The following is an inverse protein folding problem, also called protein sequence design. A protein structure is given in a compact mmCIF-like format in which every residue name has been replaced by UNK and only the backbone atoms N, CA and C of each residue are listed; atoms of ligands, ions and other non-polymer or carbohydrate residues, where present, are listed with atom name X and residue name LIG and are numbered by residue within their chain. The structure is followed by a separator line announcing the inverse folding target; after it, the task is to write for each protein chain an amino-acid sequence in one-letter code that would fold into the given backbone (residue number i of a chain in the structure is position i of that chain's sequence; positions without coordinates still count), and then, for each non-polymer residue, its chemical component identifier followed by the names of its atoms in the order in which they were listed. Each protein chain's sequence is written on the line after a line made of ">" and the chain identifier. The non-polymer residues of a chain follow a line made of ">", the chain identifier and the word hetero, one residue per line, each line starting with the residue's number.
data_IF_230108659306
#
_entry.id   IF_230108659306
#
_cell.length_a   1.000
_cell.length_b   1.000
_cell.length_c   1.000
_cell.angle_alpha   90.00
_cell.angle_beta   90.00
_cell.angle_gamma   90.00
#
_symmetry.space_group_name_H-M   'P 1'
#
loop_
_entity.id
_entity.type
_entity.pdbx_description
1 polymer ?
#
# COMPACT_ATOMS: atom_id res chain seq x y z
N UNK A 1 -6.83 14.10 -20.99
CA UNK A 1 -6.97 13.25 -19.93
C UNK A 1 -5.98 12.39 -19.60
N UNK A 2 -5.47 11.59 -20.80
CA UNK A 2 -3.95 10.93 -20.16
C UNK A 2 -3.00 11.18 -20.34
N UNK A 3 -2.36 12.69 -21.19
CA UNK A 3 -1.74 13.28 -21.06
C UNK A 3 -1.53 13.56 -19.34
N UNK A 4 -3.01 14.63 -19.43
CA UNK A 4 -3.06 15.29 -18.28
C UNK A 4 -2.98 14.54 -16.49
N UNK A 5 -3.01 13.24 -16.49
CA UNK A 5 -2.71 12.30 -15.94
C UNK A 5 -1.11 11.75 -15.84
N UNK A 6 -0.74 12.23 -16.99
CA UNK A 6 0.72 11.84 -16.63
C UNK A 6 1.57 13.50 -16.05
N UNK A 7 0.94 14.38 -16.73
CA UNK A 7 1.36 15.74 -16.23
C UNK A 7 1.25 15.73 -14.82
N UNK A 8 0.19 15.81 -13.92
CA UNK A 8 0.12 15.35 -12.65
C UNK A 8 1.43 14.39 -11.84
N UNK A 9 1.11 13.41 -12.08
CA UNK A 9 2.17 12.01 -11.96
C UNK A 9 3.71 12.18 -11.91
N UNK A 10 3.91 13.48 -13.05
CA UNK A 10 5.12 13.36 -12.92
C UNK A 10 5.63 15.01 -12.13
N UNK A 11 4.34 15.78 -12.10
CA UNK A 11 4.88 16.60 -10.47
C UNK A 11 4.96 16.19 -9.70
N UNK A 12 3.61 15.23 -8.92
CA UNK A 12 3.59 14.22 -8.15
C UNK A 12 5.07 13.72 -7.74
N UNK A 13 5.75 12.77 -8.24
CA UNK A 13 7.17 12.37 -8.60
C UNK A 13 7.89 13.06 -7.97
N UNK A 14 8.26 14.05 -8.56
CA UNK A 14 8.88 15.44 -8.43
C UNK A 14 9.15 15.72 -6.94
N UNK A 15 7.81 16.43 -6.70
CA UNK A 15 7.93 16.59 -4.72
C UNK A 15 7.99 15.67 -4.12
N UNK A 16 8.12 14.69 -4.08
CA UNK A 16 8.27 13.28 -3.38
C UNK A 16 9.40 13.38 -2.82
N UNK A 17 10.52 13.92 -3.70
CA UNK A 17 11.88 14.00 -3.76
C UNK A 17 12.56 15.52 -3.35
N UNK A 18 12.16 16.29 -3.33
CA UNK A 18 12.10 18.05 -3.19
C UNK A 18 11.64 18.42 -1.89
N UNK A 19 10.92 17.76 -1.22
CA UNK A 19 9.92 17.92 0.21
C UNK A 19 11.40 18.13 1.08
N UNK A 20 11.84 19.78 1.02
CA UNK A 20 13.14 19.99 1.74
C UNK A 20 13.31 19.42 3.84
N UNK A 21 11.87 19.00 4.46
CA UNK A 21 11.57 18.87 5.67
C UNK A 21 10.87 17.25 5.48
N UNK A 22 11.04 16.65 4.47
CA UNK A 22 10.07 15.53 4.36
C UNK A 22 11.47 14.80 3.92
N UNK A 23 12.26 14.80 3.87
CA UNK A 23 13.15 13.58 3.14
C UNK A 23 13.70 13.07 4.66
N UNK A 24 13.86 13.48 5.30
CA UNK A 24 14.30 12.84 6.75
C UNK A 24 13.18 11.81 7.29
N UNK A 25 11.78 12.24 6.64
CA UNK A 25 10.76 11.46 7.54
C UNK A 25 10.85 9.86 6.31
N UNK A 26 10.69 10.65 4.84
CA UNK A 26 10.96 9.28 3.76
C UNK A 26 11.90 8.57 4.01
N UNK A 27 13.23 8.83 4.57
CA UNK A 27 13.78 8.28 4.58
C UNK A 27 14.20 7.35 5.60
N UNK A 28 13.78 7.47 6.76
CA UNK A 28 13.14 6.79 7.83
C UNK A 28 12.31 5.79 7.50
N UNK A 29 10.93 6.11 6.74
CA UNK A 29 9.76 5.36 6.20
C UNK A 29 10.37 4.04 5.10
N UNK A 30 11.84 4.43 4.25
CA UNK A 30 12.26 3.46 3.59
C UNK A 30 13.18 3.00 4.13
N UNK A 31 14.00 3.14 6.01
CA UNK A 31 14.95 2.46 6.18
C UNK A 31 14.10 1.46 6.65
N UNK A 32 12.98 1.34 7.43
CA UNK A 32 11.92 0.18 7.92
C UNK A 32 12.30 -1.29 6.68
N UNK A 33 11.70 -0.96 5.66
CA UNK A 33 11.45 -1.85 4.35
C UNK A 33 12.60 -2.47 4.23
N UNK A 34 14.06 -1.63 4.17
CA UNK A 34 15.12 -1.84 3.27
C UNK A 34 15.74 -3.04 4.01
N UNK A 35 15.82 -2.18 5.78
CA UNK A 35 16.32 -3.07 6.96
C UNK A 35 15.62 -4.43 7.07
N UNK A 36 14.70 -4.85 7.24
CA UNK A 36 13.70 -6.02 6.99
C UNK A 36 14.23 -6.93 5.79
N UNK A 37 14.36 -6.35 4.44
CA UNK A 37 14.92 -6.85 3.47
C UNK A 37 16.25 -7.67 3.44
N UNK A 38 16.76 -7.05 4.42
CA UNK A 38 18.48 -7.64 4.21
C UNK A 38 18.43 -8.24 5.92
N UNK A 39 17.90 -8.04 6.93
CA UNK A 39 18.04 -8.90 8.14
C UNK A 39 17.21 -10.32 8.58
N UNK A 40 16.10 -10.35 7.76
CA UNK A 40 15.16 -11.60 7.68
C UNK A 40 16.00 -12.29 6.96
N UNK A 41 15.89 -12.40 5.34
CA UNK A 41 16.65 -12.99 4.56
C UNK A 41 17.96 -13.21 4.57
N UNK A 42 18.58 -12.43 5.79
CA UNK A 42 20.02 -13.41 6.13
C UNK A 42 19.51 -14.42 7.22
N UNK A 43 18.74 -14.41 8.11
CA UNK A 43 18.60 -15.09 9.51
C UNK A 43 18.17 -16.72 8.46
N UNK A 44 17.11 -16.74 7.59
CA UNK A 44 16.36 -17.84 6.83
C UNK A 44 17.00 -18.35 5.63
N UNK A 45 17.92 -17.49 4.80
CA UNK A 45 18.25 -17.75 3.79
C UNK A 45 17.58 -17.98 2.61
N UNK A 46 17.63 -19.65 2.51
CA UNK A 46 16.42 -20.19 0.97
C UNK A 46 15.47 -20.20 1.54
N UNK A 47 14.80 -20.73 2.80
CA UNK A 47 13.36 -20.37 3.55
C UNK A 47 12.61 -19.40 3.20
N UNK A 48 13.40 -18.33 3.03
CA UNK A 48 13.20 -16.84 2.44
C UNK A 48 11.94 -17.12 1.42
N UNK A 49 13.06 -17.24 0.10
CA UNK A 49 12.56 -17.32 -1.04
C UNK A 49 11.00 -18.29 -1.35
N UNK A 50 10.60 -19.20 -0.77
CA UNK A 50 9.63 -19.57 -0.45
C UNK A 50 8.49 -19.44 0.71
N UNK A 51 8.65 -18.50 1.59
CA UNK A 51 7.75 -18.66 2.62
C UNK A 51 6.70 -17.21 2.63
N UNK A 52 5.71 -17.45 3.31
CA UNK A 52 4.53 -16.76 2.81
C UNK A 52 4.71 -15.54 3.83
N UNK A 53 5.64 -15.51 4.60
CA UNK A 53 5.96 -14.51 5.36
C UNK A 53 6.57 -13.08 4.79
N UNK A 54 6.99 -13.47 3.22
CA UNK A 54 7.86 -12.62 2.30
C UNK A 54 6.66 -11.72 1.79
N UNK A 55 5.18 -12.56 1.31
CA UNK A 55 4.23 -12.11 0.89
C UNK A 55 3.81 -11.10 1.57
N UNK A 56 3.37 -11.71 3.30
CA UNK A 56 3.00 -10.91 4.30
C UNK A 56 3.60 -9.33 4.45
N UNK A 57 4.84 -9.86 4.42
CA UNK A 57 5.94 -8.19 4.61
C UNK A 57 5.52 -7.37 3.25
N UNK A 58 5.34 -8.11 2.45
CA UNK A 58 5.27 -7.01 1.41
C UNK A 58 4.02 -6.30 0.85
N UNK A 59 2.98 -6.78 1.70
CA UNK A 59 1.81 -6.47 1.66
C UNK A 59 1.52 -5.35 3.14
N UNK A 60 2.42 -5.51 4.00
CA UNK A 60 2.42 -4.22 4.94
C UNK A 60 3.33 -3.16 4.86
N UNK A 61 4.36 -3.64 3.80
CA UNK A 61 5.32 -2.15 3.35
C UNK A 61 4.28 -1.87 2.69
N UNK A 62 3.25 -2.24 1.37
CA UNK A 62 2.58 -1.20 0.74
C UNK A 62 1.57 -0.48 1.38
N UNK A 63 0.78 -1.58 2.28
CA UNK A 63 -0.11 -0.75 3.60
C UNK A 63 0.66 0.59 4.47
N UNK A 64 2.28 0.47 4.61
CA UNK A 64 2.59 2.07 5.59
C UNK A 64 2.99 2.68 4.27
N UNK A 65 3.39 2.34 3.23
CA UNK A 65 3.82 3.20 2.23
C UNK A 65 2.32 4.15 1.68
N UNK A 66 1.58 3.47 1.12
CA UNK A 66 0.89 4.10 0.70
C UNK A 66 -0.36 4.69 1.75
N UNK A 67 -0.44 4.02 3.08
CA UNK A 67 -1.21 4.55 4.12
C UNK A 67 -0.61 6.09 4.61
N UNK A 68 0.89 6.92 4.52
CA UNK A 68 1.38 8.14 4.44
C UNK A 68 1.30 8.41 3.64
N UNK A 69 1.71 8.17 2.33
CA UNK A 69 1.77 9.01 0.73
C UNK A 69 0.04 9.75 0.43
N UNK A 70 -0.79 9.23 0.71
CA UNK A 70 -2.35 9.23 0.37
C UNK A 70 -2.76 10.48 1.50
N UNK A 71 -2.51 10.23 2.58
CA UNK A 71 -3.16 11.12 3.43
C UNK A 71 -2.39 12.74 2.93
N UNK A 72 -1.09 12.51 2.93
CA UNK A 72 -0.06 13.91 2.88
C UNK A 72 -0.25 14.32 1.14
N UNK A 73 -0.84 13.93 -0.02
CA UNK A 73 -1.63 14.14 -0.91
C UNK A 73 -2.35 14.60 -1.51
N UNK A 74 -3.58 14.72 -0.44
CA UNK A 74 -4.77 15.13 -0.25
C UNK A 74 -5.31 15.59 0.74
N UNK A 75 -5.04 15.23 2.22
CA UNK A 75 -5.26 16.10 3.43
C UNK A 75 -4.18 16.70 3.48
N UNK A 76 -2.94 17.21 3.23
CA UNK A 76 -2.13 18.14 3.21
C UNK A 76 -2.27 19.10 2.66
N UNK A 77 -2.45 19.06 1.34
CA UNK A 77 -3.34 20.25 0.03
C UNK A 77 -4.27 20.89 0.97
N UNK A 78 -5.30 20.48 1.61
CA UNK A 78 -6.64 20.76 2.48
C UNK A 78 -6.02 21.52 3.24
N UNK A 79 -5.11 20.68 4.10
CA UNK A 79 -4.42 21.69 5.65
C UNK A 79 -3.72 22.61 5.27
N UNK A 80 -2.60 23.13 3.72
CA UNK A 80 -2.04 24.04 3.50
C UNK A 80 -2.89 25.17 2.54
N UNK A 81 -4.26 24.97 2.47
CA UNK A 81 -5.08 25.61 1.62
C UNK A 81 -5.08 25.84 -0.13
N UNK A 82 -3.92 24.62 -0.68
CA UNK A 82 -3.77 25.16 -1.54
C UNK A 82 -4.49 24.48 -2.89
N UNK A 83 -5.76 23.21 -2.03
CA UNK A 83 -6.97 22.54 -3.26
C UNK A 83 -7.40 23.71 -3.64
N UNK A 84 -7.59 24.54 -3.50
CA UNK A 84 -8.60 25.32 -3.84
C UNK A 84 -7.84 26.27 -5.27
N UNK A 85 -6.52 26.39 -5.39
CA UNK A 85 -5.74 27.03 -6.29
C UNK A 85 -5.85 25.80 -7.00
N UNK A 86 -5.12 24.66 -6.25
CA UNK A 86 -5.11 23.26 -7.74
C UNK A 86 -6.72 23.14 -8.63
N UNK A 87 -7.47 23.57 -7.33
CA UNK A 87 -9.27 23.63 -8.51
C UNK A 87 -9.08 24.40 -9.27
N UNK A 88 -8.73 25.35 -9.16
CA UNK A 88 -8.92 26.51 -10.01
C UNK A 88 -7.81 26.52 -11.72
N UNK A 89 -7.33 25.73 -11.45
CA UNK A 89 -6.52 25.17 -12.91
C UNK A 89 -7.16 23.99 -13.64
N UNK A 90 -7.00 24.72 -14.62
CA UNK A 90 -8.05 23.78 -16.63
C UNK A 90 -8.08 22.40 -15.88
N UNK A 91 -6.76 21.48 -15.06
CA UNK A 91 -7.18 20.39 -14.97
C UNK A 91 -8.23 19.56 -14.57
N UNK A 92 -8.88 18.78 -15.19
CA UNK A 92 -10.06 18.14 -15.13
C UNK A 92 -9.72 16.80 -13.52
N UNK A 93 -10.71 17.35 -12.68
CA UNK A 93 -10.51 16.77 -11.23
C UNK A 93 -10.02 15.03 -11.23
N UNK A 94 -10.89 14.49 -12.23
CA UNK A 94 -10.34 12.86 -12.55
C UNK A 94 -9.22 12.57 -13.00
N UNK A 95 -8.29 13.67 -13.64
CA UNK A 95 -6.67 13.32 -13.49
C UNK A 95 -6.39 13.77 -12.91
N UNK A 96 -6.45 14.88 -11.81
CA UNK A 96 -5.73 15.16 -10.42
C UNK A 96 -5.94 13.88 -9.35
N UNK A 97 -6.61 13.38 -9.26
CA UNK A 97 -7.38 12.14 -8.37
C UNK A 97 -6.49 10.77 -9.00
N UNK A 98 -6.22 10.68 -10.09
CA UNK A 98 -5.87 9.62 -11.01
C UNK A 98 -4.39 9.90 -10.60
N UNK A 99 -3.80 10.78 -10.96
CA UNK A 99 -2.14 11.27 -11.03
C UNK A 99 -1.65 10.95 -9.55
N UNK A 100 -2.59 11.95 -8.90
CA UNK A 100 -1.91 11.13 -7.21
C UNK A 100 -1.93 9.83 -6.59
N UNK A 101 -3.02 9.18 -7.25
CA UNK A 101 -3.33 7.91 -6.70
C UNK A 101 -2.66 7.13 -7.11
N UNK A 102 -2.41 6.85 -8.66
CA UNK A 102 -1.38 6.20 -9.40
C UNK A 102 0.29 6.90 -8.99
N UNK A 103 0.47 7.89 -8.68
CA UNK A 103 1.88 7.96 -8.37
C UNK A 103 2.02 7.66 -6.80
N UNK A 104 1.23 7.82 -5.68
CA UNK A 104 1.28 6.81 -4.75
C UNK A 104 1.20 5.43 -4.75
N UNK A 105 0.31 4.87 -5.20
CA UNK A 105 0.62 3.12 -5.79
C UNK A 105 1.89 2.78 -6.41
N UNK A 106 2.17 3.30 -7.37
CA UNK A 106 3.44 3.20 -7.95
C UNK A 106 4.50 3.21 -7.26
N UNK A 107 4.48 4.18 -5.95
CA UNK A 107 5.88 3.99 -5.62
C UNK A 107 6.24 3.05 -4.32
N UNK A 108 4.56 3.09 -3.69
CA UNK A 108 4.37 1.64 -3.01
C UNK A 108 5.04 0.34 -3.42
N UNK A 109 4.43 0.37 -4.70
CA UNK A 109 4.78 -1.00 -5.75
C UNK A 109 6.66 -0.65 -5.77
N UNK A 110 6.75 0.06 -6.07
CA UNK A 110 8.17 0.54 -6.56
C UNK A 110 9.10 -0.08 -5.31
N UNK A 111 8.63 0.38 -4.21
CA UNK A 111 9.34 0.08 -2.77
C UNK A 111 9.18 -1.52 -2.44
N UNK A 112 8.12 -2.13 -2.73
CA UNK A 112 8.04 -3.67 -2.53
C UNK A 112 8.86 -4.26 -3.66
N UNK A 113 9.14 -3.74 -4.72
CA UNK A 113 9.81 -4.49 -5.95
C UNK A 113 11.36 -4.44 -5.72
N UNK A 114 12.03 -2.99 -4.99
CA UNK A 114 13.41 -3.18 -4.38
C UNK A 114 13.57 -4.25 -3.27
N UNK A 115 12.58 -3.96 -2.32
CA UNK A 115 12.93 -4.59 -1.22
C UNK A 115 12.68 -6.20 -1.60
N UNK A 116 12.45 -6.92 -2.63
CA UNK A 116 12.02 -8.17 -3.09
C UNK A 116 13.19 -8.43 -3.66
N UNK A 117 14.48 -7.49 -4.37
CA UNK A 117 15.13 -7.53 -5.10
C UNK A 117 16.28 -7.55 -4.37
N UNK A 118 16.39 -6.54 -3.56
CA UNK A 118 17.76 -6.64 -2.17
C UNK A 118 17.01 -7.95 -1.61
N UNK A 119 16.48 -8.52 -1.07
CA UNK A 119 16.14 -9.66 -0.04
C UNK A 119 16.41 -10.94 -1.01
N UNK A 120 16.04 -11.00 -2.42
CA UNK A 120 16.72 -12.33 -2.93
C UNK A 120 18.12 -11.99 -3.40
N UNK A 121 18.67 -10.88 -3.29
CA UNK A 121 20.05 -10.67 -3.75
C UNK A 121 20.72 -10.97 -2.00
N UNK A 122 20.48 -10.81 -0.68
CA UNK A 122 20.74 -11.26 0.04
C UNK A 122 20.55 -12.81 0.42
N UNK A 123 19.67 -13.38 0.32
CA UNK A 123 19.50 -14.53 0.88
C UNK A 123 19.70 -15.73 -0.30
N UNK A 124 20.72 -15.08 -1.78
CA UNK A 124 21.62 -15.94 -2.28
C UNK A 124 23.32 -15.97 -1.90
N UNK A 125 23.53 -15.18 -1.62
CA UNK A 125 25.15 -14.30 -0.96
C UNK A 125 25.07 -15.24 0.29
N UNK A 126 23.81 -15.11 1.24
CA UNK A 126 23.53 -16.17 2.45
C UNK A 126 24.04 -17.52 1.93
N UNK A 127 22.81 -18.19 1.34
CA UNK A 127 22.41 -19.55 0.61
C UNK A 127 22.97 -20.31 -0.65
N UNK A 128 24.45 -19.79 -1.11
CA UNK A 128 25.14 -19.93 -2.08
C UNK A 128 25.45 -21.46 -2.64
N UNK A 129 24.52 -21.57 -3.53
CA UNK A 129 24.73 -22.81 -3.86
C UNK A 129 25.58 -23.26 -5.34
N UNK A 130 26.56 -22.46 -5.83
CA UNK A 130 26.92 -22.07 -7.25
C UNK A 130 25.58 -21.68 -8.35
N UNK A 131 24.31 -21.77 -7.69
CA UNK A 131 23.42 -21.42 -8.77
C UNK A 131 22.67 -19.87 -8.23
N UNK A 132 21.79 -18.95 -9.39
CA UNK A 132 20.87 -17.89 -8.45
C UNK A 132 19.60 -18.81 -8.40
N UNK A 133 18.90 -19.06 -6.93
CA UNK A 133 17.72 -18.85 -6.64
C UNK A 133 16.77 -18.04 -6.77
N UNK A 134 15.67 -18.04 -7.53
CA UNK A 134 14.38 -17.19 -7.44
C UNK A 134 13.52 -17.80 -6.35
N UNK A 135 12.96 -16.68 -6.31
CA UNK A 135 11.60 -16.70 -5.67
C UNK A 135 10.26 -17.91 -6.28
N UNK A 136 10.06 -18.72 -5.15
CA UNK A 136 8.56 -19.45 -5.09
C UNK A 136 7.48 -18.54 -6.15
N UNK A 137 7.07 -19.08 -7.52
CA UNK A 137 5.88 -18.20 -8.08
C UNK A 137 5.18 -17.98 -7.29
N UNK A 138 4.42 -18.66 -6.64
CA UNK A 138 3.40 -18.48 -5.52
C UNK A 138 3.87 -17.24 -4.61
N UNK A 139 5.26 -17.53 -3.83
CA UNK A 139 5.76 -16.29 -3.24
C UNK A 139 5.75 -14.97 -3.82
N UNK A 140 6.68 -15.01 -4.92
CA UNK A 140 7.09 -13.96 -5.52
C UNK A 140 5.75 -13.14 -6.46
N UNK A 141 4.87 -13.92 -7.41
CA UNK A 141 4.00 -13.07 -7.83
C UNK A 141 2.77 -12.54 -7.02
N UNK A 142 2.78 -13.76 -5.99
CA UNK A 142 1.29 -13.31 -4.45
C UNK A 142 2.28 -12.58 -4.02
N UNK A 143 3.03 -11.69 -4.09
CA UNK A 143 4.14 -11.02 -2.91
C UNK A 143 3.23 -9.70 -3.78
N UNK A 144 3.45 -9.69 -5.27
CA UNK A 144 3.48 -8.45 -6.03
C UNK A 144 1.83 -8.40 -6.02
N UNK A 145 1.05 -9.17 -6.32
CA UNK A 145 -0.16 -9.23 -6.17
C UNK A 145 -0.98 -8.47 -5.12
N UNK A 146 -0.86 -9.72 -3.90
CA UNK A 146 -1.21 -8.93 -2.83
C UNK A 146 -0.77 -7.35 -1.91
N UNK A 147 0.42 -7.21 -2.68
CA UNK A 147 0.65 -5.55 -2.79
C UNK A 147 -0.37 -4.71 -2.89
N UNK A 148 -0.24 -5.13 -4.69
CA UNK A 148 -1.00 -4.12 -5.28
C UNK A 148 -2.37 -3.94 -4.62
N UNK A 149 -2.88 -5.58 -4.63
CA UNK A 149 -4.61 -4.76 -3.82
C UNK A 149 -4.46 -4.29 -2.48
N UNK A 150 -3.47 -4.23 -1.56
CA UNK A 150 -3.50 -3.63 -0.49
C UNK A 150 -2.99 -2.12 -0.49
N UNK A 151 -2.05 -1.98 -2.08
CA UNK A 151 -1.72 -0.27 -2.15
C UNK A 151 -2.94 0.37 -2.51
N UNK A 152 -3.66 -0.44 -3.94
CA UNK A 152 -4.63 -0.01 -3.96
C UNK A 152 -6.21 0.56 -3.48
N UNK A 153 -6.25 -0.78 -2.26
CA UNK A 153 -7.37 -0.32 -1.09
C UNK A 153 -7.02 0.71 -0.25
N UNK A 154 -6.05 0.65 0.16
CA UNK A 154 -5.72 1.76 1.18
C UNK A 154 -5.19 2.80 0.25
N UNK A 155 -5.49 2.99 -0.71
CA UNK A 155 -5.68 3.70 -1.57
C UNK A 155 -7.12 4.66 -1.65
N UNK A 156 -8.07 3.93 -2.28
CA UNK A 156 -9.27 4.22 -2.34
C UNK A 156 -10.02 4.56 -1.11
N UNK A 157 -9.76 3.74 0.23
CA UNK A 157 -10.20 4.46 1.42
C UNK A 157 -9.12 5.70 2.01
N UNK A 158 -8.02 5.90 1.62
CA UNK A 158 -7.39 6.81 2.02
C UNK A 158 -8.09 8.24 1.31
N UNK A 159 -8.65 7.82 0.23
CA UNK A 159 -9.16 9.04 -0.46
C UNK A 159 -10.60 9.26 0.54
N UNK A 160 -11.37 8.38 0.49
CA UNK A 160 -12.55 8.93 1.00
C UNK A 160 -12.43 9.55 2.30
N UNK A 161 -11.54 9.21 3.15
CA UNK A 161 -10.92 9.87 4.65
C UNK A 161 -10.52 10.97 4.42
N UNK A 162 -9.44 11.19 3.58
CA UNK A 162 -8.83 12.38 3.42
C UNK A 162 -9.86 13.39 3.09
N UNK A 163 -10.78 13.63 2.31
CA UNK A 163 -11.76 14.45 1.60
C UNK A 163 -12.62 14.49 3.31
N UNK A 164 -12.68 14.13 4.03
CA UNK A 164 -12.96 14.98 5.23
C UNK A 164 -12.29 14.95 6.56
N UNK A 165 -10.91 15.03 6.28
CA UNK A 165 -10.00 15.09 7.54
C UNK A 165 -9.85 16.40 7.19
N UNK A 166 -9.19 17.31 8.40
CA UNK A 166 -8.93 19.16 8.89
C UNK A 166 -7.37 18.46 8.44
N UNK A 167 -7.07 17.71 9.01
CA UNK A 167 -5.15 17.64 9.08
C UNK A 167 -4.71 16.11 8.25
N UNK A 168 -3.15 16.04 8.04
CA UNK A 168 -3.07 14.84 7.38
C UNK A 168 -2.82 14.11 8.77
N UNK A 169 -2.53 14.12 9.71
CA UNK A 169 -2.56 13.00 11.01
C UNK A 169 -3.30 12.75 11.50
N UNK A 170 -4.71 13.34 11.15
CA UNK A 170 -6.16 12.80 11.44
C UNK A 170 -6.31 11.91 10.51
N UNK A 171 -6.15 12.48 8.83
CA UNK A 171 -6.17 11.53 7.86
C UNK A 171 -5.71 10.14 7.96
N UNK A 172 -4.28 9.77 8.62
CA UNK A 172 -3.75 8.99 8.70
C UNK A 172 -3.91 8.17 9.60
N UNK A 173 -4.37 8.47 10.79
CA UNK A 173 -4.58 7.88 11.81
C UNK A 173 -6.36 7.08 11.52
N UNK A 174 -6.90 7.94 11.36
CA UNK A 174 -8.60 7.40 10.55
C UNK A 174 -8.16 6.02 9.89
N UNK A 175 -7.46 6.51 8.58
CA UNK A 175 -6.77 5.42 7.40
C UNK A 175 -6.17 3.71 8.56
N UNK A 176 -4.74 4.12 9.08
CA UNK A 176 -4.88 3.32 9.96
C UNK A 176 -5.69 2.34 10.92
N UNK A 177 -6.79 3.08 11.37
CA UNK A 177 -7.65 3.04 12.10
C UNK A 177 -9.13 1.64 11.86
N UNK A 178 -9.11 2.00 10.42
CA UNK A 178 -10.23 1.81 9.60
C UNK A 178 -9.81 0.30 8.92
N UNK A 179 -8.68 0.12 8.65
CA UNK A 179 -7.94 -1.28 8.22
C UNK A 179 -7.40 -2.05 9.86
N UNK A 180 -6.65 -1.34 10.92
CA UNK A 180 -5.98 -2.55 11.86
C UNK A 180 -7.20 -2.75 12.61
N UNK A 181 -8.07 -1.74 13.30
CA UNK A 181 -9.12 -2.27 13.83
C UNK A 181 -10.24 -3.77 13.28
N UNK A 182 -10.58 -3.82 12.33
CA UNK A 182 -11.00 -5.17 11.70
C UNK A 182 -9.88 -5.84 11.80
N UNK A 183 -8.80 -5.85 11.29
CA UNK A 183 -7.94 -6.93 11.04
C UNK A 183 -7.79 -7.06 12.88
N UNK A 184 -7.50 -6.35 13.51
CA UNK A 184 -7.02 -6.96 14.86
C UNK A 184 -8.63 -7.66 15.64
N UNK A 185 -9.51 -7.41 15.29
CA UNK A 185 -10.84 -7.58 16.23
C UNK A 185 -11.36 -9.14 15.05
N UNK A 186 -11.13 -9.54 14.19
CA UNK A 186 -10.76 -10.67 13.22
C UNK A 186 -9.88 -11.59 14.03
N UNK A 187 -8.59 -10.86 14.27
CA UNK A 187 -7.26 -12.25 14.97
C UNK A 187 -7.62 -12.17 16.04
N UNK A 188 -8.48 -10.92 17.15
CA UNK A 188 -8.82 -11.47 18.63
C UNK A 188 -9.89 -12.32 18.51
N UNK A 189 -11.20 -12.49 17.62
CA UNK A 189 -12.44 -13.46 17.52
C UNK A 189 -11.37 -14.82 17.49
N UNK A 190 -10.70 -14.65 16.16
CA UNK A 190 -9.83 -16.01 15.78
C UNK A 190 -8.60 -16.90 16.83
N UNK A 191 -8.72 -16.08 17.70
CA UNK A 191 -7.84 -16.59 19.09
C UNK A 191 -8.75 -17.05 19.68
N UNK A 192 -9.86 -16.26 20.37
CA UNK A 192 -10.70 -16.77 21.13
C UNK A 192 -11.68 -18.06 20.64
N UNK A 193 -11.43 -18.70 19.51
CA UNK A 193 -12.35 -19.52 19.10
C UNK A 193 -11.09 -20.42 18.35
N UNK A 194 -10.28 -20.53 18.48
CA UNK A 194 -9.00 -21.42 18.02
C UNK A 194 -9.46 -22.94 18.14
N UNK A 195 -10.50 -23.66 18.66
CA UNK A 195 -11.05 -24.71 18.12
C UNK A 195 -11.65 -24.75 17.13
N UNK A 196 -12.39 -24.24 16.38
CA UNK A 196 -13.63 -24.26 15.56
C UNK A 196 -12.91 -23.45 14.74
N UNK A 197 -11.45 -22.91 14.57
CA UNK A 197 -10.46 -21.83 13.57
C UNK A 197 -10.25 -23.02 12.82
N UNK A 198 -9.13 -24.04 13.82
CA UNK A 198 -8.65 -24.82 13.87
C UNK A 198 -9.22 -26.13 12.69
N UNK A 199 -10.65 -26.34 12.43
CA UNK A 199 -11.24 -27.35 11.84
C UNK A 199 -11.44 -26.48 10.32
N UNK A 200 -11.48 -25.28 10.65
CA UNK A 200 -11.74 -24.78 9.26
C UNK A 200 -10.86 -24.51 8.70
N UNK A 201 -9.57 -23.89 9.18
CA UNK A 201 -8.29 -24.34 9.00
C UNK A 201 -7.54 -25.50 8.29
N UNK A 202 -8.04 -26.53 8.84
CA UNK A 202 -7.47 -28.05 8.65
C UNK A 202 -8.14 -28.62 7.32
N UNK A 203 -9.65 -27.61 6.99
CA UNK A 203 -10.74 -27.67 5.63
C UNK A 203 -10.12 -27.13 4.40
N UNK A 204 -9.12 -25.75 4.90
CA UNK A 204 -8.70 -25.05 4.05
C UNK A 204 -7.07 -24.96 3.83
N UNK A 205 -5.99 -26.01 4.61
CA UNK A 205 -4.90 -25.90 4.29
C UNK A 205 -4.32 -27.12 3.21
N UNK A 206 -5.74 -27.65 2.25
CA UNK A 206 -5.58 -27.85 0.94
C UNK A 206 -6.11 -27.03 -0.25
N UNK A 207 -6.41 -25.90 0.17
CA UNK A 207 -6.85 -25.35 -1.10
C UNK A 207 -5.70 -24.00 -1.22
N UNK A 208 -5.73 -23.57 -2.23
CA UNK A 208 -4.98 -22.17 -2.56
C UNK A 208 -5.75 -21.17 -1.89
N UNK A 209 -5.55 -20.86 -0.27
CA UNK A 209 -6.07 -19.95 0.47
C UNK A 209 -5.55 -18.29 -0.01
N UNK A 210 -4.68 -18.29 -0.67
CA UNK A 210 -4.13 -17.29 -0.73
C UNK A 210 -4.42 -16.25 -2.02
N UNK A 211 -5.10 -16.39 -3.25
CA UNK A 211 -5.92 -16.27 -4.38
C UNK A 211 -7.49 -16.06 -3.95
N UNK A 212 -8.05 -17.13 -3.03
CA UNK A 212 -9.08 -16.49 -2.23
C UNK A 212 -9.16 -15.40 -1.27
N UNK A 213 -8.11 -14.82 -0.85
CA UNK A 213 -7.91 -13.58 0.13
C UNK A 213 -7.59 -12.49 -0.93
N UNK A 214 -6.73 -12.51 -1.95
CA UNK A 214 -6.34 -12.03 -2.77
C UNK A 214 -7.53 -11.32 -3.31
N UNK A 215 -8.60 -12.34 -3.99
CA UNK A 215 -9.88 -11.98 -4.98
C UNK A 215 -10.96 -11.24 -4.21
N UNK A 216 -11.04 -11.63 -2.84
CA UNK A 216 -12.07 -10.96 -1.50
C UNK A 216 -11.23 -9.58 -1.55
N UNK A 217 -9.94 -9.47 -1.52
CA UNK A 217 -9.71 -7.93 -1.24
C UNK A 217 -9.61 -7.00 -2.60
N UNK A 218 -9.50 -8.19 -3.57
CA UNK A 218 -9.68 -7.49 -4.87
C UNK A 218 -11.27 -6.66 -5.29
N UNK A 219 -12.55 -7.60 -4.97
CA UNK A 219 -13.59 -7.34 -5.02
C UNK A 219 -13.95 -6.27 -4.38
N UNK A 220 -13.71 -5.68 -2.53
CA UNK A 220 -13.77 -4.85 -1.96
C UNK A 220 -13.01 -3.69 -2.52
N UNK A 221 -11.83 -3.33 -3.24
CA UNK A 221 -10.66 -2.74 -3.32
C UNK A 221 -11.51 -1.97 -4.69
N UNK A 222 -12.29 -2.69 -5.87
CA UNK A 222 -12.99 -2.35 -6.65
C UNK A 222 -13.82 -1.27 -6.58
N UNK A 223 -15.07 -1.89 -5.29
CA UNK A 223 -16.17 -0.95 -4.63
C UNK A 223 -15.60 0.25 -3.84
N UNK A 224 -14.00 -0.07 -3.33
CA UNK A 224 -14.14 1.14 -2.31
C UNK A 224 -13.57 2.23 -3.41
N UNK A 225 -12.67 2.11 -4.60
CA UNK A 225 -12.60 2.68 -5.37
C UNK A 225 -13.37 3.43 -6.41
N UNK A 226 -14.48 2.71 -6.63
CA UNK A 226 -15.82 3.20 -7.84
C UNK A 226 -16.42 4.34 -6.57
N UNK A 227 -16.30 3.92 -5.15
CA UNK A 227 -17.36 4.50 -4.48
C UNK A 227 -16.04 6.20 -4.04
N UNK A 228 -14.86 6.13 -4.09
CA UNK A 228 -13.69 7.30 -4.25
C UNK A 228 -13.77 8.22 -5.50
N UNK A 229 -14.06 7.79 -6.54
CA UNK A 229 -14.35 8.04 -7.72
C UNK A 229 -15.35 8.97 -7.70
N UNK A 230 -16.80 8.20 -7.53
CA UNK A 230 -18.22 8.68 -7.33
C UNK A 230 -18.30 9.80 -6.10
N UNK A 231 -17.56 9.55 -5.20
CA UNK A 231 -17.75 10.79 -4.08
C UNK A 231 -16.68 12.38 -4.46
N UNK A 232 -15.54 11.69 -5.42
CA UNK A 232 -14.45 12.76 -5.91
C UNK A 232 -15.51 13.93 -7.05
N UNK A 233 -17.04 14.80 -6.41
CA UNK A 233 -17.34 15.56 -7.07
C UNK A 233 -17.10 17.28 -6.69
N UNK A 234 -16.42 17.79 -7.34
CA UNK A 234 -16.00 18.90 -6.71
C UNK A 234 -17.16 20.04 -6.10
N UNK A 235 -18.57 19.96 -6.48
CA UNK A 235 -19.92 21.23 -6.24
C UNK A 235 -19.88 20.62 -4.61
N UNK A 236 -19.22 19.39 -3.96
CA UNK A 236 -20.15 19.07 -2.17
C UNK A 236 -18.96 19.67 -1.19
N UNK A 237 -17.81 19.85 -1.59
CA UNK A 237 -16.28 19.89 -0.48
C UNK A 237 -16.20 21.81 -0.52
N UNK A 238 -16.53 22.52 -1.34
CA UNK A 238 -16.88 23.97 -0.89
C UNK A 238 -17.98 24.32 0.14
N UNK A 239 -19.03 23.30 0.27
CA UNK A 239 -19.81 24.12 0.83
C UNK A 239 -19.72 22.68 2.78
N UNK A 240 -18.89 22.45 2.68
CA UNK A 240 -18.93 22.21 3.94
C UNK A 240 -17.27 22.61 5.17
#
# INVERSE_FOLDING_TARGET
>A
MMQDILTVMWHEWRALFQARGGRSRFFMVLLSPLFMSVVVPWNLGREWLSSFLVTLISAVIAFLIAGTLIPDAFAGERERETLETLLATRLPDRAILLGKWLTAVLFALGVVVAMLGVSLVVANIRAWEGRVQWYAPTTGWGSLALATVVATLVGGLGIIISLHAATVQQAAVLLMAVLLVPAMALQAAALLMSDRLAKLLDVLQGKPVLPVVIGVLAVVDVATFALALARFRRAKLIAS
#
